data_IF_655435887700
#
_entry.id   IF_655435887700
#
_cell.length_a   1.000
_cell.length_b   1.000
_cell.length_c   1.000
_cell.angle_alpha   90.00
_cell.angle_beta   90.00
_cell.angle_gamma   90.00
#
_symmetry.space_group_name_H-M   'P 1'
#
loop_
_entity.id
_entity.type
_entity.pdbx_description
1 polymer ?
#
# COMPACT_ATOMS: atom_id res chain seq x y z
N UNK A 1 29.83 3.34 9.78
CA UNK A 1 28.42 3.79 10.44
C UNK A 1 27.05 2.88 9.70
N UNK A 2 26.28 2.18 10.57
CA UNK A 2 25.28 1.97 9.85
C UNK A 2 24.32 2.92 10.03
N UNK A 3 23.43 3.47 8.97
CA UNK A 3 22.53 4.10 9.08
C UNK A 3 21.51 3.45 9.21
N UNK A 4 20.32 3.89 10.30
CA UNK A 4 19.20 2.98 10.44
C UNK A 4 18.22 4.15 10.44
N UNK A 5 16.76 3.46 9.56
CA UNK A 5 15.65 3.84 8.85
C UNK A 5 15.09 4.61 10.34
N UNK A 6 14.87 5.55 10.83
CA UNK A 6 14.04 6.51 12.02
C UNK A 6 13.17 6.14 11.73
N UNK A 7 12.60 5.47 11.02
CA UNK A 7 10.50 4.99 11.34
C UNK A 7 10.63 3.47 11.44
N UNK A 8 11.29 3.00 11.25
CA UNK A 8 11.09 1.58 10.87
C UNK A 8 12.16 0.73 11.68
N UNK A 9 13.10 1.70 12.51
CA UNK A 9 14.81 1.07 13.27
C UNK A 9 15.22 0.10 12.39
N UNK A 10 15.19 -0.30 11.21
CA UNK A 10 15.84 -1.37 9.93
C UNK A 10 17.09 -0.58 10.08
N UNK A 11 18.08 -1.82 9.60
CA UNK A 11 19.14 -0.72 8.85
C UNK A 11 18.96 -0.81 7.22
N UNK A 12 19.36 0.28 7.06
CA UNK A 12 19.66 0.42 5.62
C UNK A 12 20.60 -0.48 5.08
N UNK A 13 20.33 -1.23 3.84
CA UNK A 13 20.88 -2.24 3.18
C UNK A 13 20.13 -3.87 3.83
N UNK A 14 19.45 -3.93 4.61
CA UNK A 14 18.75 -4.98 5.43
C UNK A 14 16.99 -4.73 4.80
N UNK A 15 16.26 -4.77 3.38
CA UNK A 15 15.53 -4.96 3.25
C UNK A 15 14.51 -3.65 3.26
N UNK A 16 15.13 -2.80 3.81
CA UNK A 16 14.50 -1.80 3.81
C UNK A 16 13.48 -1.05 2.70
N UNK A 17 12.04 -1.15 2.40
CA UNK A 17 11.42 -1.03 0.99
C UNK A 17 10.93 1.08 0.98
N UNK A 18 12.20 1.08 1.74
CA UNK A 18 12.09 3.09 1.97
C UNK A 18 13.22 3.49 0.78
N UNK A 19 12.26 3.60 -0.24
CA UNK A 19 13.09 4.46 -1.67
C UNK A 19 13.37 5.48 -1.02
N UNK A 20 15.28 5.85 -0.88
CA UNK A 20 15.52 6.94 -0.67
C UNK A 20 15.86 7.43 1.35
N UNK A 21 15.64 5.91 1.65
CA UNK A 21 14.98 6.50 3.42
C UNK A 21 14.00 6.69 3.68
N UNK A 22 13.13 7.28 2.58
CA UNK A 22 11.85 7.58 3.12
C UNK A 22 10.49 6.50 3.05
N UNK A 23 9.77 6.55 4.00
CA UNK A 23 8.49 5.33 4.35
C UNK A 23 7.26 5.44 2.97
N UNK A 24 7.81 4.70 2.10
CA UNK A 24 6.27 4.61 1.08
C UNK A 24 5.16 4.75 1.92
N UNK A 25 4.11 5.15 1.26
CA UNK A 25 3.00 5.18 1.77
C UNK A 25 2.36 4.63 0.30
N UNK A 26 1.34 3.68 1.47
CA UNK A 26 0.33 2.72 0.47
C UNK A 26 -1.11 2.86 0.56
N UNK A 27 -2.20 2.80 0.19
CA UNK A 27 -3.36 2.58 0.38
C UNK A 27 -3.85 1.70 0.13
N UNK A 28 -5.17 1.35 1.17
CA UNK A 28 -5.72 -0.27 1.23
C UNK A 28 -7.19 -0.11 1.57
N UNK A 29 -7.47 -1.32 1.49
CA UNK A 29 -8.98 -1.32 1.91
C UNK A 29 -9.02 -2.85 2.87
N UNK A 30 -9.72 -3.19 3.90
CA UNK A 30 -9.80 -4.20 4.93
C UNK A 30 -10.39 -5.23 3.93
N UNK A 31 -11.47 -5.17 2.78
CA UNK A 31 -11.65 -6.27 1.84
C UNK A 31 -10.64 -6.46 0.42
N UNK A 32 -9.77 -5.63 0.32
CA UNK A 32 -9.17 -5.68 -0.87
C UNK A 32 -8.08 -6.37 -0.83
N UNK A 33 -7.15 -6.99 -2.11
CA UNK A 33 -6.13 -7.89 -1.99
C UNK A 33 -5.47 -7.42 -2.32
N UNK A 34 -5.14 -5.97 -2.98
CA UNK A 34 -3.87 -5.13 -3.46
C UNK A 34 -3.88 -4.02 -2.57
N UNK A 35 -2.61 -3.14 -2.96
CA UNK A 35 -2.29 -2.15 -2.07
C UNK A 35 -2.07 -0.83 -2.91
N UNK A 36 -2.35 0.13 -3.01
CA UNK A 36 -2.13 0.96 -3.96
C UNK A 36 -1.47 2.22 -3.84
N UNK A 37 -0.56 3.00 -4.58
CA UNK A 37 0.75 3.98 -4.56
C UNK A 37 -0.42 5.19 -3.74
N UNK A 38 -1.56 5.59 -4.90
CA UNK A 38 -2.30 7.01 -4.57
C UNK A 38 -3.78 6.27 -4.28
N UNK A 39 -3.86 7.36 -3.53
CA UNK A 39 -5.54 7.32 -2.60
C UNK A 39 -6.60 7.66 -3.56
N UNK A 40 -6.28 8.30 -5.01
CA UNK A 40 -7.01 8.61 -6.03
C UNK A 40 -7.10 7.62 -7.09
N UNK A 41 -6.79 6.20 -6.67
CA UNK A 41 -5.91 5.70 -7.97
C UNK A 41 -7.57 5.06 -8.70
N UNK A 42 -7.89 4.68 -9.67
CA UNK A 42 -9.10 4.42 -10.40
C UNK A 42 -9.25 3.28 -9.91
N UNK A 43 -8.47 2.34 -9.95
CA UNK A 43 -8.92 0.71 -9.71
C UNK A 43 -9.10 0.54 -8.50
N UNK A 44 -8.59 1.65 -7.39
CA UNK A 44 -8.90 1.23 -6.00
C UNK A 44 -10.68 1.69 -6.18
N UNK A 45 -11.06 2.60 -6.82
CA UNK A 45 -12.25 3.51 -6.89
C UNK A 45 -13.57 2.33 -7.57
N UNK A 46 -13.22 1.81 -8.18
CA UNK A 46 -13.41 0.72 -9.06
C UNK A 46 -13.69 -0.81 -8.45
N UNK A 47 -12.78 -1.31 -7.58
CA UNK A 47 -12.78 -2.01 -6.81
C UNK A 47 -13.83 -1.91 -5.72
N UNK A 48 -14.17 -0.51 -4.97
CA UNK A 48 -15.15 0.05 -3.79
C UNK A 48 -16.27 0.02 -4.80
N UNK A 49 -16.34 0.11 -6.04
CA UNK A 49 -17.91 0.76 -6.79
C UNK A 49 -18.38 -1.24 -6.92
N UNK A 50 -17.38 -1.78 -7.66
CA UNK A 50 -18.33 -3.30 -7.56
C UNK A 50 -18.13 -4.29 -6.38
N UNK A 51 -17.20 -3.66 -5.18
CA UNK A 51 -17.95 -4.57 -3.99
C UNK A 51 -19.35 -3.89 -3.82
N UNK A 52 -19.88 -2.44 -3.85
CA UNK A 52 -21.10 -2.27 -3.57
C UNK A 52 -22.27 -2.72 -4.56
N UNK A 53 -22.13 -2.45 -5.78
CA UNK A 53 -22.67 -3.39 -6.97
C UNK A 53 -22.74 -5.17 -6.66
N UNK A 54 -22.50 -5.87 -5.99
CA UNK A 54 -22.36 -7.04 -5.07
C UNK A 54 -22.88 -7.22 -4.13
N UNK A 55 -23.29 -5.76 -3.73
CA UNK A 55 -23.78 -5.90 -2.19
C UNK A 55 -22.93 -6.48 -0.79
N UNK A 56 -21.57 -6.37 -1.05
CA UNK A 56 -20.93 -6.57 -0.32
C UNK A 56 -20.42 -5.24 0.28
N UNK A 57 -19.71 -5.59 2.10
CA UNK A 57 -19.45 -4.27 2.82
C UNK A 57 -18.27 -3.47 2.56
N UNK A 58 -18.61 -2.34 1.57
CA UNK A 58 -16.84 -1.47 1.13
C UNK A 58 -16.71 -0.58 2.41
N UNK A 59 -15.73 -0.50 2.10
CA UNK A 59 -14.45 -0.54 3.29
C UNK A 59 -13.53 0.63 3.40
N UNK A 60 -13.49 1.88 4.16
CA UNK A 60 -12.65 2.76 3.94
C UNK A 60 -11.69 2.49 3.54
N UNK A 61 -11.09 3.53 2.72
CA UNK A 61 -9.40 3.49 2.47
C UNK A 61 -8.34 3.94 3.61
N UNK A 62 -7.81 3.31 3.98
CA UNK A 62 -6.68 3.52 5.09
C UNK A 62 -5.41 4.04 4.34
N UNK A 63 -4.63 4.42 4.49
CA UNK A 63 -3.07 4.92 4.47
C UNK A 63 -2.25 3.99 5.60
N UNK A 64 -1.02 3.19 5.24
CA UNK A 64 0.15 2.63 5.89
C UNK A 64 1.04 2.59 5.02
N UNK A 65 2.25 2.01 5.35
CA UNK A 65 3.36 1.98 4.80
C UNK A 65 3.19 0.35 3.87
N UNK A 66 3.92 0.93 2.85
CA UNK A 66 4.12 -0.76 1.90
C UNK A 66 4.82 -1.82 2.65
N UNK A 67 5.40 -1.48 3.48
CA UNK A 67 6.51 -2.59 4.25
C UNK A 67 5.43 -3.33 5.35
N UNK A 68 4.11 -2.61 5.62
CA UNK A 68 3.48 -3.44 6.37
C UNK A 68 2.60 -4.43 5.56
N UNK A 69 2.36 -4.14 4.08
CA UNK A 69 1.38 -4.89 3.75
C UNK A 69 2.26 -5.49 2.29
N UNK A 70 3.40 -5.13 1.69
CA UNK A 70 3.62 -5.81 0.77
C UNK A 70 4.23 -7.42 0.53
N UNK A 71 4.22 -7.86 1.81
CA UNK A 71 4.65 -9.42 2.14
C UNK A 71 3.05 -10.19 1.97
N UNK A 72 1.28 -9.41 1.80
CA UNK A 72 0.38 -9.85 2.06
C UNK A 72 -0.72 -9.74 1.37
N UNK A 73 -0.13 -8.58 0.37
CA UNK A 73 -1.13 -7.91 -0.64
C UNK A 73 -0.18 -7.72 -1.98
N UNK A 74 -0.78 -7.87 -3.17
CA UNK A 74 -0.73 -7.83 -4.25
C UNK A 74 -0.47 -6.16 -4.59
N UNK A 75 0.74 -5.85 -5.16
CA UNK A 75 0.79 -4.19 -5.78
C UNK A 75 -0.17 -4.18 -6.53
N UNK A 76 -0.89 -2.60 -6.51
CA UNK A 76 -1.57 -2.12 -8.05
C UNK A 76 -0.97 -1.93 -9.17
N UNK A 77 -0.78 -2.73 -9.73
CA UNK A 77 -0.26 -2.59 -11.31
C UNK A 77 -0.71 -1.55 -12.08
N UNK A 78 -1.55 -0.95 -11.88
CA UNK A 78 -2.23 -0.02 -12.54
C UNK A 78 -1.38 1.57 -12.08
N UNK A 79 -1.05 1.78 -10.60
CA UNK A 79 -0.99 2.87 -9.85
C UNK A 79 0.89 2.82 -9.55
N UNK A 80 1.63 1.49 -9.63
CA UNK A 80 2.63 1.12 -9.46
C UNK A 80 3.63 0.44 -10.81
N UNK A 81 3.07 0.29 -11.61
CA UNK A 81 3.76 0.31 -12.78
C UNK A 81 3.29 1.14 -14.06
N UNK A 82 2.41 2.39 -13.91
CA UNK A 82 2.35 2.99 -15.08
C UNK A 82 2.82 4.25 -14.68
#
# INVERSE_FOLDING_TARGET
MTTRCELCDLEIGQGCACEDGRPERAYVTAGGSSYHRRRDCEWLARGQADAHAKGLRVHPVTSTLVQNVELKRGRCEYCYEG
#
